data_IF_324965110075
#
_entry.id   IF_324965110075
#
_cell.length_a   1.000
_cell.length_b   1.000
_cell.length_c   1.000
_cell.angle_alpha   90.00
_cell.angle_beta   90.00
_cell.angle_gamma   90.00
#
_symmetry.space_group_name_H-M   'P 1'
#
loop_
_entity.id
_entity.type
_entity.pdbx_description
1 polymer ?
#
# COMPACT_ATOMS: atom_id res chain seq x y z
N UNK A 1 14.11 11.16 -14.19
CA UNK A 1 13.35 11.74 -13.28
C UNK A 1 12.13 10.08 -12.33
N UNK A 2 11.67 9.52 -13.21
CA UNK A 2 10.69 7.94 -12.00
C UNK A 2 12.10 7.55 -10.89
N UNK A 3 13.18 7.26 -11.26
CA UNK A 3 13.93 6.78 -10.37
C UNK A 3 14.57 7.83 -8.85
N UNK A 4 14.47 8.86 -9.69
CA UNK A 4 14.40 10.07 -8.50
C UNK A 4 13.27 10.36 -7.48
N UNK A 5 12.12 10.17 -7.91
CA UNK A 5 10.92 9.28 -7.19
C UNK A 5 11.12 8.56 -6.52
N UNK A 6 11.21 7.25 -6.67
CA UNK A 6 11.47 6.32 -6.13
C UNK A 6 12.91 6.55 -4.98
N UNK A 7 13.68 7.11 -5.01
CA UNK A 7 14.85 7.61 -4.18
C UNK A 7 14.66 8.86 -2.92
N UNK A 8 13.59 9.21 -3.41
CA UNK A 8 12.67 10.42 -2.56
C UNK A 8 12.23 9.54 -1.52
N UNK A 9 10.66 8.64 -2.26
CA UNK A 9 9.92 7.72 -1.68
C UNK A 9 10.97 7.25 -0.97
N UNK A 10 12.28 6.37 -1.26
CA UNK A 10 12.79 5.65 -0.17
C UNK A 10 13.22 5.77 0.90
N UNK A 11 13.68 7.29 0.63
CA UNK A 11 14.61 8.50 1.98
C UNK A 11 13.18 8.68 2.85
N UNK A 12 12.17 8.82 2.47
CA UNK A 12 11.08 8.82 3.30
C UNK A 12 10.73 10.98 3.18
N UNK A 13 11.50 11.32 1.91
CA UNK A 13 11.30 12.44 1.91
C UNK A 13 10.29 13.12 1.46
N UNK A 14 9.18 11.97 0.57
CA UNK A 14 8.00 11.90 0.16
C UNK A 14 7.46 11.14 0.26
N UNK A 15 5.99 11.10 1.13
CA UNK A 15 5.19 10.04 0.93
C UNK A 15 4.46 9.65 0.06
N UNK A 16 3.69 8.53 -0.42
CA UNK A 16 3.06 8.52 -1.32
C UNK A 16 1.84 9.04 -1.53
N UNK A 17 1.04 9.94 -1.18
CA UNK A 17 0.35 10.62 -1.06
C UNK A 17 0.81 11.92 -1.96
N UNK A 18 2.08 12.63 -1.40
CA UNK A 18 3.31 13.46 -2.29
C UNK A 18 3.01 12.62 -4.08
N UNK A 19 3.21 11.75 -4.07
CA UNK A 19 3.96 10.94 -5.38
C UNK A 19 2.54 10.89 -5.96
N UNK A 20 1.46 10.56 -5.26
CA UNK A 20 -0.36 10.52 -6.35
C UNK A 20 -0.23 11.98 -7.06
N UNK A 21 -0.26 13.05 -5.56
CA UNK A 21 -0.58 14.44 -6.03
C UNK A 21 0.32 15.05 -7.12
N UNK A 22 1.51 14.80 -6.78
CA UNK A 22 2.59 14.80 -8.28
C UNK A 22 2.24 14.18 -9.37
N UNK A 23 2.46 13.23 -9.66
CA UNK A 23 1.29 12.43 -11.11
C UNK A 23 0.46 12.95 -11.46
N UNK A 24 -0.82 13.61 -10.90
CA UNK A 24 -1.37 14.76 -11.33
C UNK A 24 -1.36 15.57 -12.51
N UNK A 25 0.14 16.02 -12.30
CA UNK A 25 0.74 17.45 -13.09
C UNK A 25 0.92 16.64 -14.35
N UNK A 26 0.68 17.08 -15.46
CA UNK A 26 0.50 16.71 -16.63
C UNK A 26 2.20 16.75 -16.85
N UNK A 27 3.09 17.66 -16.39
CA UNK A 27 4.34 17.33 -16.34
C UNK A 27 5.34 15.91 -15.90
N UNK A 28 4.37 15.30 -15.12
CA UNK A 28 4.75 14.21 -14.15
C UNK A 28 3.77 12.83 -15.25
N UNK A 29 3.16 12.92 -16.11
CA UNK A 29 2.35 11.94 -16.56
C UNK A 29 3.20 10.44 -16.79
N UNK A 30 4.74 10.53 -16.64
CA UNK A 30 5.81 9.15 -16.76
C UNK A 30 5.79 8.72 -15.16
N UNK A 31 5.13 9.28 -14.45
CA UNK A 31 4.96 8.51 -12.85
C UNK A 31 3.62 7.74 -12.67
N UNK A 32 2.66 7.84 -13.72
CA UNK A 32 1.06 6.76 -13.75
C UNK A 32 2.21 5.13 -14.24
N UNK A 33 3.35 4.93 -14.95
CA UNK A 33 4.01 4.00 -15.59
C UNK A 33 4.70 3.09 -14.52
N UNK A 34 4.80 3.48 -13.33
CA UNK A 34 5.94 3.29 -12.14
C UNK A 34 4.66 1.99 -11.85
N UNK A 35 5.70 0.99 -11.23
CA UNK A 35 5.06 -0.48 -11.18
C UNK A 35 4.61 0.16 -9.56
N UNK A 36 3.65 -0.55 -9.16
CA UNK A 36 3.27 -1.06 -7.80
C UNK A 36 3.79 -1.22 -6.70
N UNK A 37 4.79 -2.58 -7.62
CA UNK A 37 5.78 -3.53 -6.81
C UNK A 37 6.98 -2.73 -6.30
N UNK A 38 7.82 -1.60 -7.39
CA UNK A 38 8.43 -0.89 -6.86
C UNK A 38 8.55 0.47 -5.85
N UNK A 39 6.88 1.05 -6.04
CA UNK A 39 6.42 1.96 -5.04
C UNK A 39 6.53 0.84 -3.55
N UNK A 40 6.09 -0.05 -3.35
CA UNK A 40 5.79 -0.72 -2.54
C UNK A 40 7.54 -1.14 -1.18
N UNK A 41 8.60 -1.51 -2.23
CA UNK A 41 9.90 -1.78 -1.97
C UNK A 41 10.62 -0.53 -1.46
N UNK A 42 10.14 0.03 -2.09
CA UNK A 42 10.67 1.76 -1.68
C UNK A 42 10.67 2.30 -0.56
N UNK A 43 8.95 2.30 -0.14
CA UNK A 43 8.67 2.55 0.89
C UNK A 43 8.72 1.53 2.09
N UNK A 44 8.69 0.19 2.21
CA UNK A 44 8.76 -0.68 2.71
C UNK A 44 10.40 -1.44 2.69
N UNK A 45 11.72 -1.32 2.72
CA UNK A 45 12.27 -1.97 2.63
C UNK A 45 12.74 -3.11 3.13
N UNK A 46 12.34 -3.51 3.90
CA UNK A 46 12.25 -4.85 4.63
C UNK A 46 11.55 -5.75 4.08
N UNK A 47 10.45 -5.54 3.19
CA UNK A 47 9.99 -6.30 2.16
C UNK A 47 10.62 -7.40 1.00
N UNK A 48 10.81 -8.36 1.43
CA UNK A 48 10.99 -9.34 0.12
C UNK A 48 9.81 -9.28 -0.82
N UNK A 49 10.11 -9.68 -2.08
CA UNK A 49 9.43 -9.40 -3.30
C UNK A 49 8.26 -10.11 -3.38
N UNK A 50 8.20 -11.69 -2.79
CA UNK A 50 6.99 -12.61 -2.11
C UNK A 50 6.24 -11.74 -1.30
N UNK A 51 6.60 -10.95 -0.47
CA UNK A 51 6.10 -10.28 0.47
C UNK A 51 4.87 -9.35 -0.24
N UNK A 52 5.79 -8.36 -0.92
CA UNK A 52 5.39 -7.66 -1.77
C UNK A 52 4.10 -8.34 -2.84
N UNK A 53 4.49 -8.88 -3.42
CA UNK A 53 3.20 -9.47 -4.34
C UNK A 53 2.24 -10.03 -3.49
N UNK A 54 2.54 -10.91 -2.69
CA UNK A 54 1.18 -11.25 -1.63
C UNK A 54 0.32 -10.11 -1.27
N UNK A 55 0.72 -8.81 -0.93
CA UNK A 55 0.45 -7.98 -0.23
C UNK A 55 -0.61 -6.76 -1.61
N UNK A 56 -0.28 -7.00 -2.81
CA UNK A 56 -0.70 -6.71 -4.21
C UNK A 56 -1.76 -7.49 -4.50
N UNK A 57 -1.71 -8.70 -4.13
CA UNK A 57 -2.57 -10.05 -4.29
C UNK A 57 -4.00 -9.73 -3.55
N UNK A 58 -3.68 -9.00 -2.53
CA UNK A 58 -4.68 -8.85 -1.16
C UNK A 58 -4.95 -7.61 -2.17
N UNK A 59 -4.49 -6.41 -2.41
CA UNK A 59 -5.34 -5.24 -3.35
C UNK A 59 -5.97 -5.35 -3.99
N UNK A 60 -5.55 -6.33 -4.85
CA UNK A 60 -6.60 -6.96 -6.42
C UNK A 60 -7.37 -7.46 -5.45
N UNK A 61 -7.93 -8.07 -4.67
CA UNK A 61 -8.95 -9.14 -4.01
C UNK A 61 -10.01 -7.72 -3.22
N UNK A 62 -9.35 -6.96 -2.52
CA UNK A 62 -10.04 -5.64 -1.95
C UNK A 62 -10.66 -4.97 -2.91
N UNK A 63 -10.15 -4.39 -3.44
CA UNK A 63 -10.28 -3.56 -4.83
C UNK A 63 -11.11 -4.39 -5.88
N UNK A 64 -11.84 -5.76 -5.72
CA UNK A 64 -12.64 -6.76 -6.51
C UNK A 64 -11.99 -6.57 -8.14
N UNK A 65 -10.81 -6.81 -8.15
CA UNK A 65 -10.26 -6.30 -9.81
C UNK A 65 -9.54 -7.91 -9.91
N UNK A 66 -9.47 -8.43 -11.50
CA UNK A 66 -9.22 -9.34 -12.05
C UNK A 66 -7.81 -9.01 -12.19
N UNK A 67 -7.17 -7.82 -12.49
CA UNK A 67 -5.82 -7.33 -12.88
C UNK A 67 -4.46 -8.16 -12.30
N UNK A 68 -3.70 -8.49 -12.84
CA UNK A 68 -2.32 -8.82 -12.82
C UNK A 68 -2.01 -8.64 -11.28
N UNK A 69 -1.24 -8.89 -10.35
CA UNK A 69 -0.78 -7.92 -9.46
C UNK A 69 0.41 -7.69 -9.98
N UNK A 70 1.21 -8.28 -10.54
CA UNK A 70 3.21 -7.92 -10.94
C UNK A 70 2.84 -7.10 -12.03
N UNK A 71 1.93 -6.47 -12.69
CA UNK A 71 1.73 -5.82 -13.72
C UNK A 71 1.50 -3.98 -13.16
N UNK A 72 0.86 -4.40 -12.14
CA UNK A 72 -0.24 -3.10 -11.81
C UNK A 72 0.86 -1.74 -11.37
N UNK A 73 0.33 -0.82 -12.25
CA UNK A 73 1.25 0.78 -11.89
C UNK A 73 0.68 1.52 -11.06
N UNK A 74 1.30 2.84 -10.52
CA UNK A 74 0.15 3.89 -10.46
C UNK A 74 -1.04 4.52 -11.06
N UNK A 75 -0.89 4.17 -12.73
CA UNK A 75 -2.25 4.84 -13.54
C UNK A 75 -3.16 3.60 -13.02
N UNK A 76 -2.82 2.83 -12.59
CA UNK A 76 -4.38 1.42 -12.23
C UNK A 76 -4.96 2.06 -10.94
N UNK A 77 -4.20 2.35 -9.71
CA UNK A 77 -4.35 2.61 -8.81
C UNK A 77 -4.92 4.45 -8.73
N UNK A 78 -4.85 5.20 -9.69
CA UNK A 78 -5.50 6.32 -10.21
C UNK A 78 -6.45 6.32 -10.65
N UNK A 79 -7.45 5.03 -11.32
CA UNK A 79 -7.89 4.90 -12.22
C UNK A 79 -9.58 5.51 -12.07
N UNK A 80 -10.31 6.70 -12.55
CA UNK A 80 -11.47 7.02 -12.16
C UNK A 80 -12.89 6.32 -12.09
N UNK A 81 -12.75 5.22 -12.69
CA UNK A 81 -13.74 4.28 -12.98
C UNK A 81 -13.57 3.61 -11.99
N UNK A 82 -13.34 3.36 -10.87
CA UNK A 82 -13.39 2.91 -9.92
C UNK A 82 -14.24 3.59 -8.49
N UNK A 83 -14.43 4.74 -8.23
CA UNK A 83 -15.10 5.43 -7.55
C UNK A 83 -14.43 4.91 -6.09
N UNK A 84 -12.62 5.47 -6.54
CA UNK A 84 -11.82 5.28 -5.18
C UNK A 84 -11.66 4.38 -4.71
N UNK A 85 -12.43 3.15 -4.67
CA UNK A 85 -11.71 1.59 -4.30
C UNK A 85 -10.86 1.30 -4.54
N UNK A 86 -9.94 1.30 -5.48
CA UNK A 86 -8.32 0.91 -5.37
C UNK A 86 -7.49 1.66 -4.51
N UNK A 87 -7.81 3.31 -4.20
CA UNK A 87 -6.77 3.48 -3.25
C UNK A 87 -7.74 3.58 -2.08
N UNK A 88 -8.90 3.10 -1.81
CA UNK A 88 -9.41 3.00 -0.97
C UNK A 88 -8.66 1.36 0.20
N UNK A 89 -8.81 0.34 -1.45
CA UNK A 89 -8.22 -0.83 -0.91
C UNK A 89 -6.43 -0.63 -0.54
N UNK A 90 -6.08 0.38 -0.92
CA UNK A 90 -4.38 0.47 -0.40
C UNK A 90 -4.11 0.90 0.95
N UNK A 91 -4.85 2.01 1.06
CA UNK A 91 -5.25 2.52 2.11
C UNK A 91 -5.36 1.57 3.69
N UNK A 92 -6.72 0.47 3.10
CA UNK A 92 -6.68 -0.07 4.62
C UNK A 92 -5.51 -1.76 4.20
N UNK A 93 -4.52 -1.67 3.77
CA UNK A 93 -3.49 -2.16 3.91
C UNK A 93 -2.42 -1.64 4.68
N UNK A 94 -2.33 -0.78 4.84
CA UNK A 94 -1.74 0.22 6.12
C UNK A 94 -2.30 0.32 7.44
N UNK A 95 -3.60 0.59 7.33
CA UNK A 95 -4.48 -0.16 8.55
C UNK A 95 -3.73 -1.48 9.44
N UNK A 96 -3.42 -1.01 10.44
CA UNK A 96 -2.95 -2.35 11.20
C UNK A 96 -4.72 -3.12 11.74
N UNK A 97 -4.51 -4.40 11.05
CA UNK A 97 -5.75 -5.15 11.99
C UNK A 97 -5.64 -5.51 13.45
N UNK A 98 -5.82 -4.12 14.27
CA UNK A 98 -6.14 -4.41 15.37
C UNK A 98 -4.68 -5.09 16.18
N UNK A 99 -3.81 -4.03 16.54
CA UNK A 99 -2.67 -4.36 17.24
C UNK A 99 -3.33 -4.24 18.98
N UNK A 100 -4.07 -3.66 19.37
CA UNK A 100 -5.08 -4.11 20.99
C UNK A 100 -6.26 -4.83 20.68
N UNK A 101 -5.94 -5.87 21.68
CA UNK A 101 -7.05 -6.69 22.05
C UNK A 101 -8.04 -5.45 22.72
N UNK A 102 -9.20 -5.45 22.56
CA UNK A 102 -10.10 -4.63 22.78
C UNK A 102 -9.99 -4.06 24.38
N UNK A 103 -10.01 -4.90 24.85
CA UNK A 103 -9.42 -4.14 26.21
C UNK A 103 -8.60 -5.59 27.11
N UNK A 104 -7.93 -5.51 28.06
CA UNK A 104 -7.45 -6.69 29.05
C UNK A 104 -8.35 -7.49 29.32
N UNK A 105 -8.37 -9.32 28.69
CA UNK A 105 -9.22 -10.16 28.91
C UNK A 105 -10.17 -10.68 28.13
N UNK A 106 -9.77 -10.55 26.81
CA UNK A 106 -10.65 -11.04 25.76
C UNK A 106 -9.92 -12.38 25.37
N UNK A 107 -10.77 -13.15 24.58
CA UNK A 107 -11.79 -13.78 25.15
C UNK A 107 -11.89 -14.27 26.33
N UNK A 108 -11.19 -15.34 26.63
CA UNK A 108 -10.75 -16.17 27.66
C UNK A 108 -9.65 -16.73 28.03
N UNK A 109 -8.96 -15.94 29.27
CA UNK A 109 -7.40 -16.07 30.07
C UNK A 109 -8.17 -15.77 31.22
N UNK A 110 -8.39 -16.96 32.23
CA UNK A 110 -8.09 -17.08 33.39
C UNK A 110 -7.26 -16.07 34.00
N UNK A 111 -8.01 -15.14 34.59
CA UNK A 111 -6.86 -14.49 35.63
C UNK A 111 -5.70 -15.03 36.69
N UNK A 112 -4.77 -15.27 36.12
CA UNK A 112 -4.29 -16.20 36.88
C UNK A 112 -3.89 -15.42 38.22
N UNK A 113 -4.78 -15.85 39.38
CA UNK A 113 -4.60 -15.10 40.90
C UNK A 113 -3.04 -15.94 41.14
N UNK A 114 -1.71 -14.79 40.96
CA UNK A 114 -0.72 -15.70 41.94
C UNK A 114 -1.18 -15.25 43.11
N UNK A 115 -0.67 -16.35 43.99
CA UNK A 115 -0.87 -16.12 45.74
C UNK A 115 0.64 -16.14 45.60
#
# INVERSE_FOLDING_TARGET
MRAQWLMMLARGNINLADLIEAATRTENTPLLKLPLVAILQAIHPTWTRAHTHRTLRTLTRLADSKANPTTLTLAWLMRSNTAGRRISALAQLDTPLNPHAPWPGFPWTPERHDQ
#
